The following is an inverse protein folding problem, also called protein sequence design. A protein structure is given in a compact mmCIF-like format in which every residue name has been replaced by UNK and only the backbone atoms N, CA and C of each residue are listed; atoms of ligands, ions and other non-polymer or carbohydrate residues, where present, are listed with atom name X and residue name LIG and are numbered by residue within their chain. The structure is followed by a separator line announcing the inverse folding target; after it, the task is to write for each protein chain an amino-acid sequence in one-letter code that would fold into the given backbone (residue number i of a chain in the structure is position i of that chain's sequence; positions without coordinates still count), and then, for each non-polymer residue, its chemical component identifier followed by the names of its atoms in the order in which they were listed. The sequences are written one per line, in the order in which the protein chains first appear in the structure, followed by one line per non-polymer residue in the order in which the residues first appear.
data_IF_872540589119
#
_entry.id   IF_872540589119
#
_cell.length_a   1.000
_cell.length_b   1.000
_cell.length_c   1.000
_cell.angle_alpha   90.00
_cell.angle_beta   90.00
_cell.angle_gamma   90.00
#
_symmetry.space_group_name_H-M   'P 1'
#
loop_
_entity.id
_entity.type
_entity.pdbx_description
1 polymer ?
#
# COMPACT_ATOMS: atom_id res chain seq x y z
N UNK A 1 -40.85 -52.11 -14.65
CA UNK A 1 -41.77 -51.46 -14.98
C UNK A 1 -41.60 -49.85 -13.92
N UNK A 2 -40.84 -48.91 -14.27
CA UNK A 2 -40.51 -47.37 -14.41
C UNK A 2 -41.62 -46.70 -14.09
N UNK A 3 -41.18 -45.83 -13.48
CA UNK A 3 -41.37 -44.63 -14.01
C UNK A 3 -41.78 -43.79 -13.04
N UNK A 4 -42.05 -42.24 -12.37
CA UNK A 4 -41.67 -41.43 -12.97
C UNK A 4 -41.02 -40.36 -12.08
N UNK A 5 -39.96 -39.82 -11.82
CA UNK A 5 -39.54 -39.06 -11.23
C UNK A 5 -39.92 -37.37 -11.78
N UNK A 6 -41.22 -36.80 -10.66
CA UNK A 6 -41.14 -35.67 -11.48
C UNK A 6 -40.19 -34.41 -10.71
N UNK A 7 -39.79 -33.84 -11.39
CA UNK A 7 -38.71 -33.03 -11.10
C UNK A 7 -39.98 -31.83 -11.38
N UNK A 8 -39.90 -31.07 -9.53
CA UNK A 8 -40.40 -29.59 -9.64
C UNK A 8 -39.27 -28.54 -10.22
N UNK A 9 -39.56 -27.47 -10.89
CA UNK A 9 -38.39 -26.38 -11.51
C UNK A 9 -38.52 -25.42 -9.96
N UNK A 10 -37.30 -25.64 -9.54
CA UNK A 10 -37.01 -24.20 -8.48
C UNK A 10 -35.93 -23.71 -9.29
N UNK A 11 -35.92 -22.93 -10.48
CA UNK A 11 -35.07 -21.51 -10.60
C UNK A 11 -35.01 -21.09 -9.22
N UNK A 12 -33.60 -20.94 -8.60
CA UNK A 12 -33.32 -19.49 -7.95
C UNK A 12 -32.18 -18.89 -8.57
N UNK A 13 -32.62 -17.71 -9.18
CA UNK A 13 -31.94 -16.62 -9.28
C UNK A 13 -30.81 -16.50 -8.69
N UNK A 14 -29.57 -16.70 -8.59
CA UNK A 14 -28.58 -16.11 -8.04
C UNK A 14 -28.12 -14.94 -9.00
N UNK A 15 -28.60 -13.75 -8.29
CA UNK A 15 -28.26 -12.43 -8.71
C UNK A 15 -26.68 -12.29 -8.71
N UNK A 16 -26.03 -12.26 -9.91
CA UNK A 16 -24.57 -11.90 -10.24
C UNK A 16 -24.27 -10.69 -9.56
N UNK A 17 -24.36 -10.38 -8.30
CA UNK A 17 -24.20 -9.10 -7.35
C UNK A 17 -22.20 -8.80 -7.59
N UNK A 18 -22.05 -8.42 -8.24
CA UNK A 18 -20.52 -7.52 -8.65
C UNK A 18 -19.63 -7.95 -7.51
N UNK A 19 -18.91 -9.39 -7.46
CA UNK A 19 -18.10 -9.67 -6.75
C UNK A 19 -16.72 -8.96 -7.12
N UNK A 20 -16.43 -7.43 -6.36
CA UNK A 20 -15.44 -7.02 -6.58
C UNK A 20 -14.15 -7.46 -7.11
N UNK A 21 -13.13 -7.44 -7.97
CA UNK A 21 -12.77 -8.63 -8.79
C UNK A 21 -11.20 -8.71 -7.55
N UNK A 22 -10.91 -9.47 -6.74
CA UNK A 22 -10.17 -9.35 -5.58
C UNK A 22 -8.40 -9.14 -6.54
N UNK A 23 -7.60 -8.26 -5.53
CA UNK A 23 -6.61 -7.78 -6.47
C UNK A 23 -5.61 -9.16 -5.35
N UNK A 24 -5.32 -10.14 -6.40
CA UNK A 24 -4.25 -10.67 -6.20
C UNK A 24 -2.80 -11.04 -5.31
N UNK A 25 -2.00 -11.93 -4.53
CA UNK A 25 -0.90 -11.37 -4.85
C UNK A 25 0.06 -11.28 -5.60
N UNK A 26 -0.20 -12.21 -6.49
CA UNK A 26 0.66 -12.31 -7.94
C UNK A 26 0.00 -10.60 -8.59
N UNK A 27 -1.28 -10.62 -8.55
CA UNK A 27 -1.31 -9.13 -9.68
C UNK A 27 -0.87 -7.78 -8.81
N UNK A 28 -0.31 -8.05 -7.41
CA UNK A 28 0.45 -6.96 -6.54
C UNK A 28 1.59 -6.70 -6.99
N UNK A 29 2.32 -8.14 -7.07
CA UNK A 29 3.95 -8.37 -7.13
C UNK A 29 3.87 -7.66 -8.34
N UNK A 30 3.25 -8.03 -9.83
CA UNK A 30 2.87 -7.55 -11.12
C UNK A 30 3.07 -5.74 -10.90
N UNK A 31 2.30 -5.44 -10.16
CA UNK A 31 2.06 -3.89 -9.84
C UNK A 31 2.82 -3.45 -9.66
N UNK A 32 3.90 -3.62 -8.47
CA UNK A 32 4.82 -2.90 -8.08
C UNK A 32 6.31 -3.77 -9.09
N UNK A 33 6.16 -4.62 -9.90
CA UNK A 33 7.33 -4.43 -10.81
C UNK A 33 7.46 -3.31 -11.99
N UNK A 34 5.73 -3.23 -12.27
CA UNK A 34 5.17 -2.25 -13.08
C UNK A 34 5.55 -0.81 -12.87
N UNK A 35 5.10 -0.64 -11.19
CA UNK A 35 5.07 0.48 -11.23
C UNK A 35 6.98 0.92 -10.98
N UNK A 36 7.82 0.02 -10.88
CA UNK A 36 9.06 0.46 -10.56
C UNK A 36 9.64 0.81 -11.89
N UNK A 37 8.89 0.21 -13.13
CA UNK A 37 9.39 0.13 -14.75
C UNK A 37 8.77 1.56 -15.36
N UNK A 38 8.01 2.07 -15.13
CA UNK A 38 6.55 2.92 -15.41
C UNK A 38 6.84 4.09 -14.85
N UNK A 39 6.59 4.02 -13.37
CA UNK A 39 6.14 4.95 -13.05
C UNK A 39 5.04 5.07 -12.08
N UNK A 40 4.48 5.68 -11.39
CA UNK A 40 3.13 5.88 -11.00
C UNK A 40 2.29 6.85 -11.73
N UNK A 41 3.23 7.56 -12.88
CA UNK A 41 2.15 8.69 -13.68
C UNK A 41 1.56 7.53 -15.05
N UNK A 42 2.30 6.52 -15.50
CA UNK A 42 2.09 6.01 -16.56
C UNK A 42 0.95 4.46 -16.86
N UNK A 43 0.25 5.03 -15.86
CA UNK A 43 -1.16 4.15 -15.71
C UNK A 43 -1.52 3.36 -16.79
N UNK A 44 -1.31 3.83 -18.39
CA UNK A 44 -1.88 2.80 -20.05
C UNK A 44 -0.77 1.83 -19.74
N UNK A 45 0.95 1.95 -19.68
CA UNK A 45 1.31 1.15 -20.02
C UNK A 45 1.49 0.46 -18.50
N UNK A 46 1.42 0.19 -17.25
CA UNK A 46 1.05 -0.67 -16.32
C UNK A 46 -0.50 -1.40 -16.66
N UNK A 47 -1.34 -0.78 -16.92
CA UNK A 47 -2.47 -1.55 -17.25
C UNK A 47 -2.55 -2.66 -18.66
N UNK A 48 -1.93 -2.50 -19.64
CA UNK A 48 -1.31 -3.29 -20.50
C UNK A 48 -0.59 -4.90 -19.91
N UNK A 49 -0.04 -4.71 -18.39
CA UNK A 49 0.87 -5.85 -17.63
C UNK A 49 -1.05 -6.42 -17.16
N UNK A 50 -2.03 -6.39 -17.35
CA UNK A 50 -3.02 -6.91 -16.88
C UNK A 50 -4.06 -7.44 -17.64
N UNK A 51 -4.49 -8.48 -18.15
CA UNK A 51 -4.99 -8.69 -19.10
C UNK A 51 -6.66 -8.59 -18.64
N UNK A 52 -6.82 -8.68 -17.40
CA UNK A 52 -8.16 -8.97 -16.61
C UNK A 52 -8.37 -7.56 -16.18
N UNK A 53 -7.48 -6.53 -15.72
CA UNK A 53 -8.23 -5.59 -14.75
C UNK A 53 -8.21 -4.18 -16.00
N UNK A 54 -9.31 -3.04 -15.61
CA UNK A 54 -9.32 -1.63 -16.37
C UNK A 54 -8.28 -1.22 -16.38
N UNK A 55 -7.63 0.24 -16.78
CA UNK A 55 -6.86 1.05 -16.19
C UNK A 55 -7.35 1.81 -15.10
N UNK A 56 -8.44 1.90 -15.11
CA UNK A 56 -9.39 2.53 -13.93
C UNK A 56 -8.85 1.92 -12.69
N UNK A 57 -9.39 0.18 -12.61
CA UNK A 57 -8.83 -0.61 -11.55
C UNK A 57 -7.54 -0.05 -11.22
N UNK A 58 -6.58 0.06 -12.07
CA UNK A 58 -5.52 0.39 -11.83
C UNK A 58 -5.20 1.00 -10.81
N UNK A 59 -5.61 2.66 -11.49
CA UNK A 59 -5.59 3.61 -10.61
C UNK A 59 -5.87 3.63 -9.49
N UNK A 60 -7.26 2.97 -9.20
CA UNK A 60 -8.09 2.79 -7.53
C UNK A 60 -6.92 2.40 -7.03
N UNK A 61 -6.36 1.38 -7.55
CA UNK A 61 -5.23 -0.03 -6.54
C UNK A 61 -3.97 1.16 -6.19
N UNK A 62 -3.48 1.55 -7.01
CA UNK A 62 -2.58 2.48 -6.66
C UNK A 62 -2.92 3.56 -5.85
N UNK A 63 -3.66 4.41 -5.82
CA UNK A 63 -4.56 5.38 -5.11
C UNK A 63 -4.54 4.90 -3.30
N UNK A 64 -5.23 3.51 -3.52
CA UNK A 64 -5.36 3.34 -2.24
C UNK A 64 -4.10 2.58 -1.85
N UNK A 65 -2.99 2.12 -2.46
CA UNK A 65 -1.81 1.88 -1.65
C UNK A 65 -0.87 2.96 -1.18
N UNK A 66 -0.91 4.20 -2.30
CA UNK A 66 -0.81 5.57 -1.33
C UNK A 66 -1.42 6.06 -0.20
N UNK A 67 -2.91 5.83 -0.62
CA UNK A 67 -3.12 6.61 0.81
C UNK A 67 -2.98 5.34 2.05
N UNK A 68 -2.94 4.24 1.96
CA UNK A 68 -2.33 3.54 3.02
C UNK A 68 -1.07 3.56 3.40
N UNK A 69 -0.08 3.94 2.67
CA UNK A 69 1.59 4.48 2.61
C UNK A 69 1.56 5.62 3.26
N UNK A 70 0.83 6.73 3.32
CA UNK A 70 0.43 8.28 3.64
C UNK A 70 -0.13 7.72 5.34
N UNK A 71 -1.36 7.04 5.52
CA UNK A 71 -2.03 6.95 6.67
C UNK A 71 -0.62 5.93 7.36
N UNK A 72 -0.26 4.84 7.20
CA UNK A 72 1.06 4.13 8.01
C UNK A 72 2.34 5.08 8.31
N UNK A 73 2.86 6.22 8.12
CA UNK A 73 3.58 6.97 7.74
C UNK A 73 3.03 8.22 8.84
N UNK A 74 2.03 8.78 8.86
CA UNK A 74 1.10 9.32 9.69
C UNK A 74 0.85 8.62 10.88
N UNK A 75 0.42 7.64 11.16
CA UNK A 75 0.49 7.16 12.41
C UNK A 75 2.25 6.41 13.26
N UNK A 76 3.01 6.27 11.82
CA UNK A 76 4.48 5.81 12.81
C UNK A 76 4.84 7.32 13.09
N UNK A 77 4.75 8.38 12.72
CA UNK A 77 5.19 9.89 13.27
C UNK A 77 4.14 10.15 14.81
N UNK A 78 2.98 10.26 14.60
CA UNK A 78 2.29 10.42 15.41
C UNK A 78 3.12 9.40 16.64
N UNK A 79 3.06 8.11 16.48
CA UNK A 79 3.41 7.00 17.56
C UNK A 79 4.94 7.31 18.24
N UNK A 80 5.78 7.81 17.21
CA UNK A 80 7.18 8.22 17.70
C UNK A 80 7.61 9.93 18.40
N UNK A 81 6.61 10.66 17.84
CA UNK A 81 6.01 11.57 18.75
C UNK A 81 5.88 11.78 20.17
N UNK A 82 4.62 10.48 20.11
CA UNK A 82 4.08 10.68 21.75
C UNK A 82 5.47 9.68 22.21
N UNK A 83 6.00 9.03 21.68
CA UNK A 83 6.95 8.27 22.17
C UNK A 83 7.94 8.75 22.91
N UNK A 84 8.40 9.88 22.07
CA UNK A 84 9.48 10.87 22.76
C UNK A 84 9.37 11.93 23.45
N UNK A 85 7.78 12.38 23.82
CA UNK A 85 7.35 13.58 24.41
C UNK A 85 6.55 12.70 25.47
N UNK A 86 7.20 11.21 25.78
CA UNK A 86 6.32 10.43 27.10
C UNK A 86 7.34 10.53 28.24
N UNK A 87 8.26 11.00 28.12
CA UNK A 87 9.31 11.22 28.84
C UNK A 87 9.93 9.45 29.29
N UNK A 88 9.15 8.52 29.52
CA UNK A 88 9.42 7.17 30.22
C UNK A 88 10.55 6.96 29.27
N UNK A 89 11.91 7.60 29.20
CA UNK A 89 13.09 7.01 29.18
C UNK A 89 13.78 6.35 30.45
N UNK A 90 14.20 5.10 30.45
CA UNK A 90 14.69 4.16 31.40
C UNK A 90 16.35 4.84 31.70
N UNK A 91 16.31 5.57 32.76
CA UNK A 91 18.15 6.25 33.01
C UNK A 91 19.53 5.63 32.25
N UNK A 92 18.86 4.33 31.86
CA UNK A 92 20.65 3.41 31.40
C UNK A 92 20.21 3.44 30.03
N UNK A 93 19.46 3.82 29.34
CA UNK A 93 19.06 3.66 27.55
C UNK A 93 18.67 5.03 27.55
N UNK A 94 19.46 6.40 27.99
CA UNK A 94 19.58 7.72 27.50
C UNK A 94 19.89 8.13 26.25
N UNK A 95 21.08 7.25 25.44
CA UNK A 95 21.59 7.37 24.46
C UNK A 95 20.99 7.39 23.14
N UNK A 96 19.65 6.77 23.47
CA UNK A 96 18.99 6.55 21.80
C UNK A 96 17.65 7.56 21.86
N UNK A 97 17.26 7.30 22.99
CA UNK A 97 16.36 8.34 22.98
C UNK A 97 16.54 10.02 22.58
N UNK A 98 18.22 10.44 23.18
CA UNK A 98 18.73 11.99 23.24
C UNK A 98 18.84 11.70 21.77
N UNK A 99 19.62 10.65 21.10
CA UNK A 99 19.95 10.90 20.07
C UNK A 99 18.77 11.40 19.06
N UNK A 100 17.63 10.34 18.69
CA UNK A 100 16.74 10.51 17.88
C UNK A 100 15.54 12.12 18.51
N UNK A 101 15.73 12.08 19.33
CA UNK A 101 15.16 14.13 19.65
C UNK A 101 15.83 15.19 19.11
N UNK A 102 17.28 15.04 19.23
CA UNK A 102 18.40 15.40 18.55
C UNK A 102 18.22 15.63 16.66
N UNK A 103 17.75 14.60 16.45
CA UNK A 103 17.59 14.19 14.65
C UNK A 103 16.53 14.65 14.97
N UNK A 104 15.01 14.24 15.46
CA UNK A 104 14.04 15.09 15.40
C UNK A 104 14.01 16.76 15.29
N UNK A 105 14.50 17.51 16.03
CA UNK A 105 15.16 18.81 16.44
C UNK A 105 16.06 19.59 14.82
N UNK A 106 16.62 18.52 14.87
CA UNK A 106 18.15 18.98 13.70
C UNK A 106 17.58 18.52 11.93
N UNK A 107 16.95 17.38 12.16
CA UNK A 107 16.09 17.28 11.07
C UNK A 107 15.24 18.21 10.33
N UNK A 108 15.58 19.79 9.72
CA UNK A 108 15.37 19.87 8.50
C UNK A 108 15.88 19.42 7.70
N UNK A 109 15.54 17.64 7.07
CA UNK A 109 15.95 17.50 5.62
C UNK A 109 15.92 18.01 5.10
N UNK A 110 17.69 18.31 4.50
CA UNK A 110 18.14 18.81 3.05
C UNK A 110 16.82 17.80 2.36
N UNK A 111 16.20 18.65 0.92
CA UNK A 111 15.14 17.77 -0.26
C UNK A 111 16.83 17.16 -0.51
N UNK A 112 15.73 15.69 -1.03
CA UNK A 112 16.86 14.76 -1.81
C UNK A 112 18.15 15.52 -3.18
N UNK A 113 17.48 16.73 -3.32
CA UNK A 113 18.28 17.57 -4.41
C UNK A 113 19.47 17.90 -3.74
N UNK A 114 19.18 18.44 -2.43
CA UNK A 114 20.46 19.25 -1.61
C UNK A 114 20.70 18.02 -0.21
N UNK A 115 20.83 17.17 -0.18
CA UNK A 115 21.80 16.06 0.51
C UNK A 115 22.70 15.83 -0.68
N UNK A 116 23.85 16.22 0.08
CA UNK A 116 25.02 16.07 -0.97
C UNK A 116 24.99 14.69 -1.73
N UNK A 117 25.20 14.97 -2.69
CA UNK A 117 25.15 13.35 -3.69
C UNK A 117 26.53 12.61 -3.62
N UNK A 118 26.61 11.69 -2.33
CA UNK A 118 27.25 10.55 -1.91
C UNK A 118 27.16 10.02 -3.62
N UNK A 119 27.84 10.08 -4.40
CA UNK A 119 28.10 8.93 -5.35
C UNK A 119 29.37 8.07 -5.28
N UNK A 120 29.31 7.46 -4.51
CA UNK A 120 30.37 6.13 -3.89
C UNK A 120 30.87 5.56 -5.28
N UNK A 121 31.38 6.60 -6.10
CA UNK A 121 32.61 5.70 -7.56
C UNK A 121 33.11 4.93 -6.63
#
# INVERSE_FOLDING_TARGET
MSGDINQDSSQSNTNSYNKRKHWDEHEKTILLRALKKYGYKDIENIAKEFPYKTPAAVRTMINKLHLAAKKNSTVKKIQLDEWLNSGYFNYTDTMIPEALKIISEVEDHPLREQSADCDFM
#
